data_IF_808743277067
#
_entry.id   IF_808743277067
#
_cell.length_a   1.000
_cell.length_b   1.000
_cell.length_c   1.000
_cell.angle_alpha   90.00
_cell.angle_beta   90.00
_cell.angle_gamma   90.00
#
_symmetry.space_group_name_H-M   'P 1'
#
loop_
_entity.id
_entity.type
_entity.pdbx_description
1 polymer ?
#
# COMPACT_ATOMS: atom_id res chain seq x y z
N UNK A 1 -3.59 -7.75 20.34
CA UNK A 1 -3.35 -6.70 19.13
C UNK A 1 -4.49 -6.73 18.40
N UNK A 2 -4.97 -5.74 17.63
CA UNK A 2 -5.86 -6.00 16.21
C UNK A 2 -4.93 -6.16 15.39
N UNK A 3 -5.45 -7.00 14.20
CA UNK A 3 -4.54 -7.33 13.08
C UNK A 3 -4.79 -6.23 11.64
N UNK A 4 -5.40 -5.45 12.14
CA UNK A 4 -5.84 -4.02 11.22
C UNK A 4 -5.90 -2.97 12.15
N UNK A 5 -5.13 -1.96 12.31
CA UNK A 5 -4.60 -0.60 13.04
C UNK A 5 -5.04 0.91 11.82
N UNK A 6 -6.18 1.34 12.43
CA UNK A 6 -6.26 2.58 11.24
C UNK A 6 -5.10 4.31 11.81
N UNK A 7 -5.56 4.67 10.85
CA UNK A 7 -4.50 6.00 11.06
C UNK A 7 -5.23 6.52 12.07
N UNK A 8 -6.77 6.91 12.22
CA UNK A 8 -7.18 7.41 13.89
C UNK A 8 -6.84 6.50 15.48
N UNK A 9 -6.10 5.30 14.99
CA UNK A 9 -5.82 4.95 16.41
C UNK A 9 -5.30 5.41 16.86
N UNK A 10 -4.27 6.34 15.89
CA UNK A 10 -2.86 6.70 16.52
C UNK A 10 -3.04 8.09 17.68
N UNK A 11 -4.41 8.42 17.25
CA UNK A 11 -4.19 9.60 18.45
C UNK A 11 -4.80 9.49 19.95
N UNK A 12 -4.09 8.12 20.14
CA UNK A 12 -3.47 8.09 21.77
C UNK A 12 -2.39 8.24 22.12
N UNK A 13 -1.77 8.28 20.92
CA UNK A 13 -0.24 8.23 21.19
C UNK A 13 0.85 9.78 20.77
N UNK A 14 1.26 10.03 21.09
CA UNK A 14 1.58 11.55 20.66
C UNK A 14 3.21 11.03 19.70
N UNK A 15 3.39 12.10 18.97
CA UNK A 15 4.79 12.13 18.53
C UNK A 15 5.90 12.00 19.43
N UNK A 16 6.88 11.92 19.82
CA UNK A 16 8.35 12.59 19.78
C UNK A 16 9.29 12.62 18.71
N UNK A 17 9.89 13.67 19.27
CA UNK A 17 11.56 13.80 18.24
C UNK A 17 12.05 12.86 17.50
N UNK A 18 12.38 11.42 18.54
CA UNK A 18 12.81 10.44 17.85
C UNK A 18 11.88 9.74 16.78
N UNK A 19 10.58 9.78 16.87
CA UNK A 19 9.79 8.88 15.94
C UNK A 19 10.02 9.81 14.41
N UNK A 20 10.05 10.97 15.06
CA UNK A 20 9.64 12.27 14.26
C UNK A 20 10.74 11.99 12.71
N UNK A 21 11.86 11.87 13.34
CA UNK A 21 13.34 12.07 12.53
C UNK A 21 13.34 10.17 12.20
N UNK A 22 12.99 9.46 12.62
CA UNK A 22 12.92 7.97 11.92
C UNK A 22 12.25 8.02 10.93
N UNK A 23 10.66 8.20 11.29
CA UNK A 23 10.00 8.17 9.99
C UNK A 23 10.32 9.05 8.92
N UNK A 24 11.01 10.38 8.88
CA UNK A 24 11.47 11.29 8.01
C UNK A 24 12.24 10.61 7.06
N UNK A 25 13.58 10.24 8.07
CA UNK A 25 14.44 9.61 7.30
C UNK A 25 14.16 8.07 6.27
N UNK A 26 13.14 7.40 6.64
CA UNK A 26 13.12 6.16 6.40
C UNK A 26 11.66 5.92 5.59
N UNK A 27 10.96 6.54 5.54
CA UNK A 27 9.40 6.29 5.14
C UNK A 27 9.29 7.33 3.77
N UNK A 28 8.92 6.55 2.92
CA UNK A 28 8.58 7.31 1.89
C UNK A 28 7.13 6.96 1.70
N UNK A 29 6.12 8.36 1.55
CA UNK A 29 4.33 7.48 1.26
C UNK A 29 4.33 8.31 -0.02
N UNK A 30 4.01 6.58 -0.53
CA UNK A 30 3.52 6.80 -2.10
C UNK A 30 2.01 6.66 -2.22
N UNK A 31 1.18 7.44 -3.05
CA UNK A 31 0.16 7.61 -3.32
C UNK A 31 -0.52 6.61 -4.46
N UNK A 32 -1.96 5.46 -3.66
CA UNK A 32 -2.50 4.71 -5.05
C UNK A 32 -2.75 5.27 -6.34
N UNK A 33 -3.17 4.15 -7.31
CA UNK A 33 -3.50 5.11 -8.68
C UNK A 33 -4.73 5.96 -8.86
N UNK A 34 -5.66 5.37 -7.69
CA UNK A 34 -6.64 6.09 -7.95
C UNK A 34 -6.88 7.28 -7.14
N UNK A 35 -5.98 7.41 -6.37
CA UNK A 35 -5.55 8.71 -5.86
C UNK A 35 -5.06 9.59 -6.67
N UNK A 36 -4.07 8.88 -7.72
CA UNK A 36 -3.45 9.90 -8.52
C UNK A 36 -4.55 10.44 -9.85
N UNK A 37 -5.15 9.16 -10.27
CA UNK A 37 -6.63 10.07 -10.89
C UNK A 37 -7.27 10.91 -10.38
N UNK A 38 -7.76 10.93 -9.17
CA UNK A 38 -8.06 12.30 -8.54
C UNK A 38 -7.52 13.43 -8.46
N UNK A 39 -6.56 13.27 -8.30
CA UNK A 39 -5.25 15.03 -8.40
C UNK A 39 -5.20 15.33 -9.93
N UNK A 40 -5.30 14.27 -10.93
CA UNK A 40 -5.91 14.85 -12.17
C UNK A 40 -7.08 15.24 -12.70
N UNK A 41 -7.76 15.23 -11.88
CA UNK A 41 -9.37 15.12 -11.85
C UNK A 41 -10.18 14.03 -13.37
N UNK A 42 -9.77 13.02 -13.34
CA UNK A 42 -10.17 11.63 -13.36
C UNK A 42 -10.39 10.45 -13.15
N UNK A 43 -10.87 10.45 -11.70
CA UNK A 43 -11.43 9.53 -10.67
C UNK A 43 -13.14 9.17 -11.39
N UNK A 44 -13.16 9.66 -11.79
CA UNK A 44 -14.96 9.65 -11.82
C UNK A 44 -14.81 8.57 -13.29
N UNK A 45 -13.57 8.75 -14.19
CA UNK A 45 -13.08 7.89 -15.66
C UNK A 45 -13.15 6.36 -15.35
N UNK A 46 -11.50 6.17 -14.17
CA UNK A 46 -11.40 5.06 -13.73
C UNK A 46 -12.64 4.52 -12.85
N UNK A 47 -13.25 5.41 -11.98
CA UNK A 47 -14.21 4.28 -11.41
C UNK A 47 -15.16 3.69 -12.60
N UNK A 48 -15.78 4.65 -13.46
CA UNK A 48 -16.82 3.95 -14.94
C UNK A 48 -16.42 2.94 -15.18
N UNK A 49 -14.91 2.76 -15.21
CA UNK A 49 -14.02 1.61 -16.00
C UNK A 49 -14.37 0.93 -15.52
N UNK A 50 -13.74 0.84 -13.93
CA UNK A 50 -14.27 -0.64 -12.98
C UNK A 50 -15.18 -0.99 -12.85
N UNK A 51 -16.42 -0.11 -12.92
CA UNK A 51 -17.75 -0.51 -12.51
C UNK A 51 -18.46 -1.36 -13.52
N UNK A 52 -17.74 -0.98 -14.92
CA UNK A 52 -18.56 -1.06 -15.83
C UNK A 52 -17.58 -2.14 -16.99
N UNK A 53 -16.02 -2.53 -16.33
CA UNK A 53 -15.12 -3.25 -17.20
C UNK A 53 -15.78 -4.46 -17.81
N UNK A 54 -16.81 -5.48 -17.59
CA UNK A 54 -17.02 -6.40 -18.47
C UNK A 54 -17.95 -6.34 -19.58
N UNK A 55 -18.59 -5.03 -19.75
CA UNK A 55 -19.36 -4.17 -20.60
C UNK A 55 -18.83 -3.17 -21.54
N UNK A 56 -17.19 -3.14 -21.74
CA UNK A 56 -16.19 -2.37 -22.16
C UNK A 56 -15.67 -2.72 -23.47
N UNK A 57 -15.72 -2.70 -24.75
CA UNK A 57 -15.04 -3.22 -26.03
C UNK A 57 -13.61 -3.26 -25.29
N UNK A 58 -12.62 -3.91 -26.30
CA UNK A 58 -11.51 -4.16 -26.21
C UNK A 58 -10.83 -2.87 -26.31
N UNK A 59 -11.25 -1.95 -27.00
CA UNK A 59 -10.19 -0.67 -27.31
C UNK A 59 -10.67 0.01 -26.01
N UNK A 60 -11.49 0.51 -25.39
CA UNK A 60 -12.09 1.53 -24.65
C UNK A 60 -11.33 0.81 -23.23
N UNK A 61 -10.78 -0.57 -22.80
CA UNK A 61 -9.92 -1.11 -22.36
C UNK A 61 -8.57 -1.10 -22.13
N UNK A 62 -8.18 -1.19 -23.81
CA UNK A 62 -6.91 -0.80 -23.82
C UNK A 62 -6.56 0.69 -23.68
N UNK A 63 -7.26 1.76 -24.11
CA UNK A 63 -7.23 3.08 -23.82
C UNK A 63 -7.19 3.33 -22.23
N UNK A 64 -7.43 2.75 -21.70
CA UNK A 64 -7.46 2.81 -19.94
C UNK A 64 -6.36 2.19 -19.59
N UNK A 65 -6.21 0.96 -20.10
CA UNK A 65 -4.78 0.57 -19.42
C UNK A 65 -3.40 1.01 -19.79
N UNK A 66 -3.29 1.80 -20.70
CA UNK A 66 -2.27 2.35 -21.28
C UNK A 66 -2.15 3.80 -20.36
N UNK A 67 -3.19 4.37 -20.07
CA UNK A 67 -3.67 5.58 -19.21
C UNK A 67 -3.04 5.14 -17.28
N UNK A 68 -3.52 4.03 -17.41
CA UNK A 68 -2.91 3.52 -15.80
C UNK A 68 -1.43 2.64 -15.62
N UNK A 69 -1.05 2.59 -17.24
CA UNK A 69 0.36 2.09 -17.40
C UNK A 69 1.26 3.46 -17.34
N UNK A 70 0.72 4.38 -17.70
CA UNK A 70 1.86 5.88 -17.63
C UNK A 70 1.64 6.46 -15.86
N UNK A 71 0.58 6.31 -15.42
CA UNK A 71 0.40 6.61 -13.83
C UNK A 71 1.01 5.57 -12.71
N UNK A 72 1.61 4.35 -13.55
CA UNK A 72 1.68 3.03 -12.79
C UNK A 72 3.91 3.16 -12.83
N UNK A 73 4.19 3.71 -14.02
CA UNK A 73 5.14 4.02 -14.73
C UNK A 73 6.14 5.31 -13.58
N UNK A 74 5.25 6.25 -13.68
CA UNK A 74 5.27 7.57 -12.81
C UNK A 74 5.53 7.10 -11.55
N UNK A 75 4.50 6.63 -11.03
CA UNK A 75 4.81 5.62 -9.09
C UNK A 75 5.98 5.19 -9.11
N UNK A 76 6.44 3.93 -9.72
CA UNK A 76 7.77 3.30 -10.20
C UNK A 76 9.02 4.44 -10.25
N UNK A 77 8.91 5.23 -10.90
CA UNK A 77 10.24 6.17 -11.26
C UNK A 77 10.51 7.11 -9.75
N UNK A 78 8.98 7.34 -9.04
CA UNK A 78 8.99 8.21 -8.34
C UNK A 78 9.57 7.55 -6.58
N UNK A 79 8.99 5.89 -6.66
CA UNK A 79 9.77 5.26 -6.00
C UNK A 79 11.10 4.79 -5.98
N UNK A 80 11.84 4.48 -7.39
CA UNK A 80 13.19 3.82 -7.63
C UNK A 80 14.20 5.46 -6.89
N UNK A 81 13.58 6.84 -7.46
CA UNK A 81 14.20 8.16 -6.54
C UNK A 81 13.94 7.89 -5.44
N UNK A 82 12.84 7.67 -4.78
CA UNK A 82 12.84 7.61 -2.99
C UNK A 82 14.11 6.45 -2.74
N UNK A 83 14.23 5.45 -3.04
CA UNK A 83 15.26 4.46 -2.67
C UNK A 83 16.27 4.53 -2.80
N UNK A 84 16.81 5.48 -3.94
CA UNK A 84 18.20 6.09 -4.28
C UNK A 84 18.33 7.35 -3.34
N UNK A 85 16.85 7.88 -2.80
CA UNK A 85 17.48 8.92 -1.55
C UNK A 85 17.80 8.57 -0.35
N UNK A 86 17.47 6.88 -0.26
CA UNK A 86 17.35 6.19 1.43
C UNK A 86 16.78 5.43 2.08
N UNK A 87 15.81 5.90 1.23
CA UNK A 87 14.18 5.73 2.11
C UNK A 87 14.03 4.01 1.93
N UNK A 88 14.20 3.41 3.24
CA UNK A 88 14.07 1.98 3.76
C UNK A 88 12.23 1.52 3.70
N UNK A 89 11.46 2.56 3.91
CA UNK A 89 10.10 1.96 3.62
C UNK A 89 9.29 2.66 2.74
N UNK A 90 8.74 2.39 1.38
CA UNK A 90 8.00 3.01 0.81
C UNK A 90 6.27 2.39 1.18
N UNK A 91 5.92 3.34 1.80
CA UNK A 91 4.34 2.94 2.53
C UNK A 91 3.09 3.40 1.15
N UNK A 92 2.57 2.31 0.57
CA UNK A 92 1.40 2.56 -0.22
C UNK A 92 0.15 2.40 0.27
N UNK A 93 -0.31 3.89 -0.39
CA UNK A 93 -2.04 4.21 0.34
C UNK A 93 -2.68 3.99 -0.61
N UNK A 94 -3.76 3.86 -0.80
CA UNK A 94 -4.66 4.09 -1.63
C UNK A 94 -6.36 4.11 -1.43
N UNK A 95 -7.22 5.41 -0.20
CA UNK A 95 -7.43 5.51 0.11
C UNK A 95 -9.27 5.11 -0.55
N UNK A 96 -8.85 5.48 -1.49
CA UNK A 96 -10.42 5.63 -2.53
C UNK A 96 -10.65 3.86 -3.15
N UNK A 97 -9.92 3.26 -2.81
CA UNK A 97 -9.53 2.02 -3.33
C UNK A 97 -11.09 1.06 -2.76
N UNK A 98 -11.61 1.82 -1.38
CA UNK A 98 -11.88 0.69 -0.47
C UNK A 98 -13.48 0.09 -0.83
N UNK A 99 -13.90 -0.55 -0.65
CA UNK A 99 -15.80 -1.34 -1.15
C UNK A 99 -16.48 -0.53 -1.26
N UNK A 100 -16.18 0.60 -0.32
CA UNK A 100 -17.89 1.73 -0.03
C UNK A 100 -17.54 2.59 -1.37
N UNK A 101 -16.40 3.06 -1.79
CA UNK A 101 -16.64 3.90 -2.81
C UNK A 101 -16.79 2.91 -4.26
N UNK A 102 -16.22 1.92 -4.95
CA UNK A 102 -15.83 1.36 -5.58
C UNK A 102 -17.45 -0.25 -5.77
N UNK A 103 -17.59 -0.38 -5.01
CA UNK A 103 -18.65 -1.47 -4.38
C UNK A 103 -17.70 -3.09 -5.21
N UNK A 104 -18.61 -4.11 -4.80
CA UNK A 104 -17.58 -5.63 -4.57
C UNK A 104 -17.32 -5.58 -5.81
N UNK A 105 -18.08 -5.27 -7.12
CA UNK A 105 -17.61 -5.46 -8.38
C UNK A 105 -16.42 -4.78 -8.66
N UNK A 106 -16.57 -3.18 -8.47
CA UNK A 106 -15.39 -2.77 -9.36
C UNK A 106 -14.27 -2.96 -7.89
N UNK A 107 -14.32 -2.94 -7.41
CA UNK A 107 -13.43 -3.36 -6.45
C UNK A 107 -12.68 -4.67 -6.84
N UNK A 108 -13.24 -6.27 -6.82
CA UNK A 108 -12.42 -6.80 -7.30
C UNK A 108 -11.80 -6.44 -9.09
N UNK A 109 -12.52 -5.99 -9.60
CA UNK A 109 -11.54 -5.35 -11.17
C UNK A 109 -10.58 -4.82 -10.73
N UNK A 110 -10.16 -3.42 -9.78
CA UNK A 110 -9.23 -2.87 -8.92
C UNK A 110 -8.12 -3.71 -9.06
N UNK A 111 -8.43 -4.93 -7.68
CA UNK A 111 -7.50 -5.56 -7.50
C UNK A 111 -6.87 -6.68 -8.64
N UNK A 112 -7.38 -6.84 -9.72
CA UNK A 112 -7.57 -8.03 -10.30
C UNK A 112 -6.52 -7.16 -11.48
N UNK A 113 -7.04 -5.93 -12.06
CA UNK A 113 -6.03 -5.48 -13.41
C UNK A 113 -5.32 -4.47 -13.26
N UNK A 114 -5.31 -3.89 -11.93
CA UNK A 114 -4.25 -2.81 -11.32
C UNK A 114 -3.65 -3.01 -10.21
N UNK A 115 -3.86 -3.10 -8.99
CA UNK A 115 -3.57 -2.87 -7.77
C UNK A 115 -2.00 -4.30 -7.59
N UNK A 116 -2.74 -5.47 -7.89
CA UNK A 116 -2.01 -6.23 -7.62
C UNK A 116 -0.57 -6.07 -9.03
N UNK A 117 -0.74 -5.83 -9.60
CA UNK A 117 0.69 -5.55 -10.63
C UNK A 117 0.91 -4.23 -10.34
N UNK A 118 0.77 -3.68 -9.62
CA UNK A 118 1.31 -2.55 -8.59
C UNK A 118 2.26 -2.87 -7.53
N UNK A 119 1.74 -3.81 -6.73
CA UNK A 119 2.13 -4.26 -5.69
C UNK A 119 3.42 -5.00 -6.14
N UNK A 120 3.01 -6.13 -7.18
CA UNK A 120 4.43 -6.94 -7.52
C UNK A 120 5.63 -6.01 -8.00
N UNK A 121 5.10 -4.92 -8.69
CA UNK A 121 6.30 -4.24 -9.41
C UNK A 121 7.19 -3.65 -8.66
N UNK A 122 6.42 -3.26 -7.37
CA UNK A 122 6.98 -2.28 -6.24
C UNK A 122 7.55 -2.63 -5.44
N UNK A 123 7.00 -4.41 -5.17
CA UNK A 123 7.91 -5.51 -4.23
C UNK A 123 9.05 -5.82 -5.00
N UNK A 124 9.30 -5.84 -6.07
CA UNK A 124 10.76 -6.66 -6.80
C UNK A 124 11.78 -5.28 -6.94
N UNK A 125 11.05 -4.22 -7.07
CA UNK A 125 11.84 -3.23 -7.02
C UNK A 125 12.48 -3.21 -5.76
N UNK A 126 11.53 -3.05 -4.49
CA UNK A 126 11.83 -2.56 -3.27
C UNK A 126 12.86 -3.91 -2.45
N UNK A 127 12.62 -5.21 -2.63
CA UNK A 127 13.64 -6.31 -2.41
C UNK A 127 14.93 -6.08 -3.39
N UNK A 128 14.93 -5.83 -4.26
CA UNK A 128 16.59 -5.38 -5.36
C UNK A 128 16.94 -4.11 -4.46
N UNK A 129 16.60 -3.43 -3.62
CA UNK A 129 17.77 -2.15 -2.79
C UNK A 129 17.67 -2.46 -1.43
N UNK A 130 16.95 -3.64 -0.80
CA UNK A 130 16.97 -3.93 0.57
C UNK A 130 16.07 -2.35 1.33
N UNK A 131 15.12 -2.63 0.13
CA UNK A 131 13.82 -2.09 0.90
C UNK A 131 12.39 -2.62 1.18
N UNK A 132 11.30 -2.31 1.75
CA UNK A 132 10.26 -2.81 2.73
C UNK A 132 8.88 -2.09 2.07
N UNK A 133 8.03 -2.62 1.18
CA UNK A 133 7.08 -2.05 1.00
C UNK A 133 6.29 -2.42 1.73
N UNK A 134 5.42 -1.66 1.86
CA UNK A 134 4.11 -1.49 3.30
C UNK A 134 3.05 -0.78 2.80
N UNK A 135 2.00 -1.72 2.90
CA UNK A 135 0.91 -1.50 2.64
C UNK A 135 -0.40 -1.15 3.67
N UNK A 136 -0.66 0.05 2.94
CA UNK A 136 -1.69 0.73 4.42
C UNK A 136 -3.26 -0.19 4.30
N UNK A 137 -3.55 0.14 5.92
CA UNK A 137 -4.66 -0.99 6.54
C UNK A 137 -5.64 -0.69 5.74
N UNK A 138 -6.44 0.08 4.75
CA UNK A 138 -7.57 0.25 3.89
C UNK A 138 -7.11 -0.79 2.86
N UNK A 139 -5.76 -0.84 2.23
CA UNK A 139 -5.41 -1.65 1.03
C UNK A 139 -5.24 -2.77 1.77
N UNK A 140 -4.81 -2.93 2.83
CA UNK A 140 -4.87 -4.52 3.29
C UNK A 140 -5.82 -5.13 3.69
N UNK A 141 -7.07 -3.98 4.09
CA UNK A 141 -8.18 -4.57 4.48
C UNK A 141 -9.39 -5.15 3.51
N UNK A 142 -9.17 -4.38 2.39
CA UNK A 142 -9.61 -4.28 0.61
C UNK A 142 -8.72 -5.67 0.08
N UNK A 143 -7.53 -6.07 0.61
CA UNK A 143 -7.17 -7.44 0.12
C UNK A 143 -7.68 -8.47 0.87
N UNK A 144 -7.69 -8.47 2.54
CA UNK A 144 -8.10 -9.28 3.26
C UNK A 144 -9.63 -9.70 3.35
N UNK A 145 -10.57 -8.89 2.56
CA UNK A 145 -12.03 -8.73 2.36
C UNK A 145 -12.34 -10.30 1.17
N UNK A 146 -11.45 -10.41 0.64
CA UNK A 146 -11.44 -11.09 -0.59
C UNK A 146 -11.29 -12.47 -0.20
N UNK A 147 -10.00 -12.77 0.80
CA UNK A 147 -10.19 -14.49 1.25
C UNK A 147 -9.30 -14.73 0.47
N UNK A 148 -9.09 -14.69 -0.41
CA UNK A 148 -7.89 -15.15 -1.50
C UNK A 148 -6.18 -14.91 -1.46
N UNK A 149 -6.38 -13.99 -0.50
CA UNK A 149 -5.14 -13.51 -0.07
C UNK A 149 -4.30 -13.84 1.09
N UNK A 150 -3.35 -14.50 1.10
CA UNK A 150 -2.55 -14.83 2.26
C UNK A 150 -1.49 -14.00 3.03
N UNK A 151 -1.87 -13.41 4.06
CA UNK A 151 -1.59 -12.77 5.36
C UNK A 151 -1.24 -13.51 6.56
N UNK A 152 0.11 -13.45 7.14
CA UNK A 152 0.90 -14.14 7.81
C UNK A 152 1.39 -13.27 9.37
N UNK A 153 1.15 -13.83 10.16
CA UNK A 153 1.23 -13.21 11.45
C UNK A 153 2.62 -13.54 11.65
N UNK A 154 3.91 -12.50 12.32
CA UNK A 154 5.23 -12.61 12.55
C UNK A 154 5.59 -11.97 13.82
N UNK A 155 5.91 -13.01 15.00
CA UNK A 155 6.57 -12.57 15.96
C UNK A 155 7.50 -12.10 16.14
N UNK A 156 8.12 -10.60 16.51
CA UNK A 156 9.10 -9.58 16.30
C UNK A 156 10.26 -10.50 17.41
N UNK A 157 11.01 -10.14 17.55
CA UNK A 157 12.98 -10.17 18.50
C UNK A 157 12.31 -9.57 19.87
N UNK A 158 11.92 -8.50 19.70
CA UNK A 158 11.49 -7.86 20.93
C UNK A 158 10.04 -6.39 20.58
N UNK A 159 9.68 -6.10 21.90
CA UNK A 159 8.67 -4.51 21.89
C UNK A 159 9.04 -3.45 20.77
N UNK A 160 8.65 -3.03 19.90
CA UNK A 160 8.87 -1.64 19.24
C UNK A 160 7.85 -0.71 19.56
N UNK A 161 8.22 0.61 19.65
CA UNK A 161 7.15 1.83 20.05
C UNK A 161 6.91 1.87 18.39
N UNK A 162 6.96 1.58 17.77
CA UNK A 162 6.11 2.00 17.08
C UNK A 162 6.17 1.29 15.33
N UNK A 163 5.34 0.96 14.77
CA UNK A 163 5.50 0.39 13.65
C UNK A 163 6.84 0.34 12.66
N UNK A 164 7.36 2.14 12.31
CA UNK A 164 8.23 2.46 11.92
C UNK A 164 9.68 1.60 12.09
N UNK A 165 9.57 1.30 13.74
CA UNK A 165 10.86 1.00 13.66
C UNK A 165 10.65 -0.60 13.98
N UNK A 166 9.59 -1.11 13.86
CA UNK A 166 8.81 -2.59 14.39
C UNK A 166 9.58 -2.93 12.70
N UNK A 167 9.18 -2.29 11.48
CA UNK A 167 9.73 -2.41 10.33
C UNK A 167 10.79 -2.39 9.72
N UNK A 168 12.28 -1.47 10.89
CA UNK A 168 13.29 -1.36 10.16
C UNK A 168 13.76 -2.47 11.21
N UNK A 169 12.95 -3.30 11.44
CA UNK A 169 14.09 -4.72 12.59
C UNK A 169 14.15 -5.90 11.79
N UNK A 170 14.84 -6.67 12.28
CA UNK A 170 14.95 -8.20 11.17
C UNK A 170 13.92 -8.97 10.96
N UNK A 171 13.16 -8.87 10.32
CA UNK A 171 11.70 -9.79 10.04
C UNK A 171 11.68 -10.66 8.74
N UNK A 172 12.62 -10.22 7.64
CA UNK A 172 12.97 -11.06 6.53
C UNK A 172 11.68 -11.04 5.65
N UNK A 173 10.62 -10.11 5.95
CA UNK A 173 9.57 -10.13 4.93
C UNK A 173 9.43 -8.73 3.79
N UNK A 174 9.20 -8.81 2.87
CA UNK A 174 9.43 -7.55 1.68
C UNK A 174 8.05 -7.28 1.67
N UNK A 175 7.23 -7.70 2.04
CA UNK A 175 5.50 -7.11 2.39
C UNK A 175 5.21 -6.98 3.52
N UNK A 176 4.80 -5.75 3.83
CA UNK A 176 4.21 -5.73 5.27
C UNK A 176 2.52 -4.94 5.25
N UNK A 177 1.36 -5.03 6.00
CA UNK A 177 0.29 -4.63 5.81
C UNK A 177 -0.56 -4.74 7.14
N UNK A 178 -1.32 -4.26 7.38
CA UNK A 178 -2.55 -4.31 7.88
C UNK A 178 -2.36 -3.00 9.51
N UNK A 179 -1.16 -2.68 9.30
CA UNK A 179 -0.89 -1.17 11.02
C UNK A 179 -0.60 0.04 9.79
N UNK A 180 -1.69 1.05 10.50
CA UNK A 180 -0.84 2.24 9.75
C UNK A 180 0.54 2.77 9.54
N UNK A 181 1.17 3.05 8.91
CA UNK A 181 2.75 3.75 8.79
C UNK A 181 2.66 4.71 9.93
N UNK A 182 1.89 5.25 10.42
CA UNK A 182 1.88 5.98 11.26
C UNK A 182 1.92 5.57 13.09
N UNK A 183 1.35 4.70 13.38
CA UNK A 183 1.03 3.91 14.18
C UNK A 183 2.31 4.05 15.33
N UNK A 184 2.00 4.99 16.36
CA UNK A 184 3.09 4.49 17.82
C UNK A 184 2.64 4.06 18.88
N UNK A 185 2.78 3.06 19.12
CA UNK A 185 2.50 2.10 20.65
C UNK A 185 3.26 1.06 20.30
N UNK A 186 3.26 0.33 21.35
CA UNK A 186 4.23 -1.23 21.39
C UNK A 186 3.30 -2.36 20.22
N UNK A 187 4.99 -2.51 19.35
CA UNK A 187 4.53 -3.45 18.24
C UNK A 187 5.50 -4.78 18.76
N UNK A 188 5.07 -5.64 19.12
CA UNK A 188 5.57 -7.38 19.12
C UNK A 188 5.51 -8.36 18.24
N UNK A 189 4.25 -7.79 16.95
CA UNK A 189 4.07 -8.37 16.02
C UNK A 189 3.78 -7.36 14.83
N UNK A 190 3.98 -8.26 13.45
CA UNK A 190 3.60 -7.69 12.17
C UNK A 190 3.18 -8.30 11.16
N UNK A 191 1.90 -8.04 10.26
CA UNK A 191 1.43 -8.31 9.72
C UNK A 191 1.98 -8.61 8.15
N UNK A 192 2.30 -9.73 7.72
CA UNK A 192 2.97 -10.07 6.28
C UNK A 192 2.18 -10.06 5.17
N UNK A 193 2.37 -9.58 3.95
CA UNK A 193 1.31 -10.34 3.04
C UNK A 193 2.04 -10.61 1.74
N UNK A 194 1.90 -12.20 1.36
CA UNK A 194 2.69 -13.11 0.24
C UNK A 194 2.13 -12.86 -0.56
N UNK A 195 2.80 -12.64 -1.75
CA UNK A 195 2.12 -12.82 -3.25
C UNK A 195 3.36 -14.21 -3.42
N UNK A 196 2.62 -15.07 -3.03
CA UNK A 196 3.16 -16.57 -4.29
C UNK A 196 2.88 -17.06 -5.22
#
# INVERSE_FOLDING_TARGET
>A
MRDILFCHDNNKYPADDVYNKLYKENVYELEGILQTFDNIGELNTVYKYLIKYDRLSDEAKDIMKEKIHEIETELIKRVDTAISDGFKIISLADPLSSIEFLGKKGARVYIDTILLNLIYKLKDLCESNDCRLHLCPRLSNLLKSYGEFYFKQIELEGGYSSIVEALLSKHGESITAGICIHFRGEIGRITAFRLD
#
